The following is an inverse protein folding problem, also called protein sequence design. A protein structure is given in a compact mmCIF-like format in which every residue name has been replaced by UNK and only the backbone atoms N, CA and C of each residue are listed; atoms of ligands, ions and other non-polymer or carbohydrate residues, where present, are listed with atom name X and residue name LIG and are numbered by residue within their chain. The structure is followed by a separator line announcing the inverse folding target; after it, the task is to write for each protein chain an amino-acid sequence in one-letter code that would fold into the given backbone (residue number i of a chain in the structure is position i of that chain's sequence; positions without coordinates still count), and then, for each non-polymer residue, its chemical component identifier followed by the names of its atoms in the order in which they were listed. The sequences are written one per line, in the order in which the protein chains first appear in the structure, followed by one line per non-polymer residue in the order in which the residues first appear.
data_IF_406759360280
#
_entry.id   IF_406759360280
#
_cell.length_a   1.000
_cell.length_b   1.000
_cell.length_c   1.000
_cell.angle_alpha   90.00
_cell.angle_beta   90.00
_cell.angle_gamma   90.00
#
_symmetry.space_group_name_H-M   'P 1'
#
loop_
_entity.id
_entity.type
_entity.pdbx_description
1 polymer ?
#
# COMPACT_ATOMS: atom_id res chain seq x y z
N UNK A 1 -15.56 2.04 20.59
CA UNK A 1 -15.14 1.43 19.04
C UNK A 1 -14.71 0.05 19.14
N UNK A 2 -14.87 -0.43 17.94
CA UNK A 2 -13.49 -1.32 17.64
C UNK A 2 -12.36 -0.91 17.16
N UNK A 3 -11.28 -1.07 17.74
CA UNK A 3 -9.78 -0.80 17.12
C UNK A 3 -9.45 -1.50 16.07
N UNK A 4 -9.22 -1.14 14.93
CA UNK A 4 -8.17 -1.34 13.65
C UNK A 4 -6.99 -0.86 13.23
N UNK A 5 -5.87 -1.51 12.55
CA UNK A 5 -4.45 -1.61 11.97
C UNK A 5 -5.34 -1.09 10.28
N UNK A 6 -4.95 0.45 10.09
CA UNK A 6 -4.45 0.39 8.74
C UNK A 6 -3.41 0.21 8.08
N UNK A 7 -3.16 -0.96 6.96
CA UNK A 7 -1.66 -0.83 6.41
C UNK A 7 -1.90 0.52 5.47
N UNK A 8 -1.31 1.35 5.42
CA UNK A 8 -1.08 2.51 4.89
C UNK A 8 0.36 3.02 4.30
N UNK A 9 -0.08 2.70 3.03
CA UNK A 9 1.62 3.32 2.30
C UNK A 9 1.23 5.27 1.55
N UNK A 10 0.29 5.60 1.87
CA UNK A 10 -0.01 7.02 1.88
C UNK A 10 -0.76 7.75 0.52
N UNK A 11 -0.73 6.16 -0.79
CA UNK A 11 -1.08 5.97 -1.49
C UNK A 11 -3.36 6.29 -1.92
N UNK A 12 -3.68 6.51 -2.44
CA UNK A 12 -5.23 6.58 -2.94
C UNK A 12 -5.90 4.96 -2.06
N UNK A 13 -5.56 3.95 -2.47
CA UNK A 13 -6.55 2.97 -2.24
C UNK A 13 -6.32 2.61 -0.76
N UNK A 14 -5.22 2.68 0.03
CA UNK A 14 -5.00 3.10 1.67
C UNK A 14 -5.65 4.02 2.16
N UNK A 15 -5.56 5.23 1.74
CA UNK A 15 -6.38 6.57 2.46
C UNK A 15 -7.65 6.28 2.01
N UNK A 16 -8.35 5.89 1.04
CA UNK A 16 -9.75 5.51 1.00
C UNK A 16 -10.19 4.55 2.17
N UNK A 17 -9.47 3.36 2.18
CA UNK A 17 -9.64 2.12 3.59
C UNK A 17 -9.62 3.06 4.65
N UNK A 18 -8.60 3.81 5.19
CA UNK A 18 -8.29 4.25 6.46
C UNK A 18 -9.88 5.30 6.45
N UNK A 19 -9.60 6.37 5.77
CA UNK A 19 -11.13 7.09 5.77
C UNK A 19 -12.34 6.59 6.14
N UNK A 20 -12.77 5.23 5.49
CA UNK A 20 -14.12 4.52 5.26
C UNK A 20 -13.80 3.74 6.89
N UNK A 21 -12.60 3.21 7.63
CA UNK A 21 -12.64 2.56 8.75
C UNK A 21 -12.83 3.90 9.71
N UNK A 22 -12.45 4.66 9.35
CA UNK A 22 -12.82 5.58 10.87
C UNK A 22 -14.17 6.41 10.78
N UNK A 23 -14.85 5.87 10.26
CA UNK A 23 -16.35 6.21 10.47
C UNK A 23 -17.08 5.68 11.62
N UNK A 24 -16.08 4.36 11.82
CA UNK A 24 -17.04 3.89 12.78
C UNK A 24 -16.32 2.90 13.75
N UNK A 25 -15.06 3.02 13.68
CA UNK A 25 -13.68 2.18 14.17
C UNK A 25 -12.84 3.81 14.52
N UNK A 26 -11.83 3.44 15.72
CA UNK A 26 -10.70 4.01 16.12
C UNK A 26 -9.22 2.91 15.30
N UNK A 27 -9.46 4.01 14.58
CA UNK A 27 -8.03 3.72 13.22
C UNK A 27 -6.75 3.99 13.95
N UNK A 28 -5.75 3.32 13.92
CA UNK A 28 -4.21 3.58 13.68
C UNK A 28 -3.97 2.84 12.19
N UNK A 29 -3.04 4.06 11.79
CA UNK A 29 -2.90 3.80 10.59
C UNK A 29 -1.22 3.08 10.39
N UNK A 30 -0.83 2.22 9.85
CA UNK A 30 0.73 1.55 10.10
C UNK A 30 1.34 1.70 8.68
N UNK A 31 2.49 2.38 9.09
CA UNK A 31 3.25 2.71 7.79
C UNK A 31 4.62 1.33 8.11
N UNK A 32 4.78 1.11 6.92
CA UNK A 32 6.18 0.29 7.01
C UNK A 32 6.99 0.47 5.76
N UNK A 33 8.35 0.63 6.35
CA UNK A 33 10.01 1.07 5.37
C UNK A 33 10.46 0.04 4.90
N UNK A 34 10.24 -0.96 3.88
CA UNK A 34 10.81 -2.08 3.62
C UNK A 34 11.93 -1.51 2.40
N UNK A 35 12.37 0.10 1.95
CA UNK A 35 13.01 0.00 1.14
C UNK A 35 13.15 1.16 0.27
N UNK A 36 11.38 0.89 -0.01
CA UNK A 36 10.90 1.41 -1.27
C UNK A 36 11.52 3.00 -1.61
N UNK A 37 11.07 3.22 -2.84
CA UNK A 37 12.01 4.69 -3.47
C UNK A 37 11.40 5.77 -3.10
N UNK A 38 10.03 5.54 -2.38
CA UNK A 38 9.50 6.86 -2.13
C UNK A 38 8.70 6.58 -0.64
N UNK A 39 9.44 6.09 0.19
CA UNK A 39 10.09 5.77 1.43
C UNK A 39 9.29 6.90 2.43
N UNK A 40 10.38 8.11 2.33
CA UNK A 40 10.27 9.32 2.95
C UNK A 40 9.01 9.89 2.77
N UNK A 41 8.65 9.94 1.59
CA UNK A 41 7.37 10.86 0.74
C UNK A 41 5.99 10.33 1.36
N UNK A 42 6.23 8.64 1.56
CA UNK A 42 4.71 7.94 1.15
C UNK A 42 4.65 8.16 3.39
N UNK A 43 5.47 8.13 3.70
CA UNK A 43 5.87 8.35 5.37
C UNK A 43 5.09 9.45 5.53
N UNK A 44 5.52 10.72 5.16
CA UNK A 44 5.16 11.62 5.05
C UNK A 44 3.54 12.08 5.06
N UNK A 45 3.06 11.62 3.73
CA UNK A 45 1.65 11.45 3.32
C UNK A 45 0.94 10.74 4.43
N UNK A 46 1.58 9.90 4.97
CA UNK A 46 0.64 9.14 6.01
C UNK A 46 0.72 10.14 7.14
N UNK A 47 1.40 10.47 7.85
CA UNK A 47 1.29 11.50 9.07
C UNK A 47 0.17 12.84 8.54
N UNK A 48 0.26 13.24 7.56
CA UNK A 48 -0.44 14.21 6.92
C UNK A 48 -2.07 13.60 7.02
N UNK A 49 -2.23 12.32 6.42
CA UNK A 49 -3.55 11.93 6.55
C UNK A 49 -4.05 11.79 7.75
N UNK A 50 -2.94 11.04 8.47
CA UNK A 50 -3.30 10.66 9.90
C UNK A 50 -3.95 11.77 10.70
N UNK A 51 -3.34 12.96 10.71
CA UNK A 51 -3.69 14.75 11.15
C UNK A 51 -5.06 14.68 10.60
N UNK A 52 -5.40 14.96 9.12
CA UNK A 52 -6.35 15.10 8.70
C UNK A 52 -7.72 14.47 9.41
N UNK A 53 -7.66 12.93 9.60
CA UNK A 53 -8.68 12.21 9.99
C UNK A 53 -8.27 12.05 11.50
N UNK A 54 -7.64 12.46 11.95
CA UNK A 54 -7.72 12.56 13.35
C UNK A 54 -7.01 10.80 14.03
N UNK A 55 -6.30 10.53 13.56
CA UNK A 55 -6.08 9.05 14.10
C UNK A 55 -4.62 9.09 14.18
N UNK A 56 -4.20 8.19 15.45
CA UNK A 56 -2.48 7.99 15.12
C UNK A 56 -1.65 7.22 14.28
N UNK A 57 -0.78 7.30 14.09
CA UNK A 57 0.41 6.48 13.24
C UNK A 57 1.57 5.55 13.92
N UNK A 58 1.77 4.38 13.43
CA UNK A 58 2.85 3.53 13.56
C UNK A 58 4.01 3.08 12.35
N UNK A 59 5.03 3.80 12.51
CA UNK A 59 5.74 3.26 11.94
C UNK A 59 6.63 2.33 12.12
N UNK A 60 7.06 1.30 11.18
CA UNK A 60 7.67 0.10 10.92
C UNK A 60 9.19 0.21 10.05
N UNK A 61 10.17 0.01 10.14
CA UNK A 61 11.22 0.07 9.38
C UNK A 61 11.77 -1.34 9.13
N UNK A 62 12.11 -1.85 8.03
CA UNK A 62 12.46 -3.23 7.78
C UNK A 62 13.81 -3.23 6.88
N UNK A 63 14.70 -3.08 7.80
CA UNK A 63 16.29 -2.81 6.97
C UNK A 63 17.15 -3.91 6.33
N UNK A 64 16.36 -5.22 7.12
CA UNK A 64 16.83 -6.55 6.70
C UNK A 64 16.20 -7.17 5.13
N UNK A 65 15.50 -6.46 4.48
CA UNK A 65 14.79 -6.42 3.22
C UNK A 65 15.95 -6.08 2.85
N UNK A 66 16.75 -5.03 2.51
CA UNK A 66 17.79 -4.63 1.85
C UNK A 66 18.90 -5.47 1.85
N UNK A 67 19.02 -6.41 3.07
CA UNK A 67 20.34 -7.03 2.99
C UNK A 67 19.70 -8.13 2.19
N UNK A 68 18.52 -8.76 2.34
CA UNK A 68 17.80 -9.85 1.23
C UNK A 68 17.79 -9.96 0.00
N UNK A 69 17.65 -8.25 -0.46
CA UNK A 69 17.60 -7.50 -1.79
C UNK A 69 19.60 -7.57 -2.41
N UNK A 70 20.61 -7.77 -1.63
CA UNK A 70 21.73 -7.89 -1.86
C UNK A 70 22.30 -8.91 -2.39
N UNK A 71 21.66 -9.73 -1.45
CA UNK A 71 22.23 -11.90 -1.84
C UNK A 71 21.30 -12.17 -3.32
N UNK A 72 20.15 -11.45 -3.27
CA UNK A 72 19.75 -12.08 -5.21
C UNK A 72 21.18 -11.48 -6.12
N UNK A 73 21.96 -10.25 -5.50
CA UNK A 73 22.34 -9.90 -7.12
C UNK A 73 23.65 -10.60 -7.02
N UNK A 74 24.08 -11.61 -5.85
CA UNK A 74 25.39 -12.21 -6.19
C UNK A 74 24.77 -13.55 -6.58
N UNK A 75 23.30 -14.58 -6.81
CA UNK A 75 22.98 -15.67 -7.30
C UNK A 75 22.68 -15.82 -8.81
N UNK A 76 22.55 -14.43 -9.07
CA UNK A 76 22.31 -14.20 -10.67
C UNK A 76 23.63 -13.87 -11.22
N UNK A 77 24.17 -15.02 -11.70
CA UNK A 77 25.79 -14.49 -12.23
C UNK A 77 25.36 -13.75 -13.71
N UNK A 78 27.05 -13.69 -14.17
CA UNK A 78 26.78 -12.17 -15.26
C UNK A 78 26.00 -12.18 -16.77
N UNK A 79 24.80 -12.78 -16.46
CA UNK A 79 23.71 -12.65 -17.54
C UNK A 79 22.87 -11.73 -17.78
N UNK A 80 23.49 -10.39 -18.55
CA UNK A 80 22.68 -9.63 -19.32
C UNK A 80 22.27 -8.68 -19.15
N UNK A 81 22.63 -7.51 -17.99
CA UNK A 81 22.11 -5.89 -17.67
C UNK A 81 23.09 -5.95 -17.55
N UNK A 82 23.51 -5.07 -17.88
CA UNK A 82 25.03 -3.97 -17.80
C UNK A 82 24.34 -2.47 -16.39
N UNK A 83 24.36 -3.29 -15.04
CA UNK A 83 24.28 -2.05 -14.38
C UNK A 83 25.27 -1.38 -13.97
N UNK A 84 25.37 -0.21 -14.90
CA UNK A 84 26.69 0.68 -14.83
C UNK A 84 27.19 0.66 -13.07
N UNK A 85 28.43 -0.26 -13.08
CA UNK A 85 29.11 -0.60 -11.76
C UNK A 85 29.56 0.96 -10.88
N UNK A 86 29.37 1.65 -11.36
CA UNK A 86 29.70 3.38 -10.67
C UNK A 86 28.85 3.80 -9.94
N UNK A 87 27.76 3.04 -9.31
CA UNK A 87 26.44 4.03 -8.59
C UNK A 87 26.04 2.59 -7.46
N UNK A 88 26.93 2.52 -6.34
CA UNK A 88 26.52 2.16 -5.14
C UNK A 88 25.36 2.21 -4.81
N UNK A 89 24.46 2.54 -5.24
CA UNK A 89 23.17 2.95 -4.66
C UNK A 89 22.48 1.49 -4.29
N UNK A 90 22.03 1.96 -2.64
CA UNK A 90 20.64 1.08 -2.22
C UNK A 90 20.09 0.28 -3.49
N UNK A 91 19.81 -0.92 -3.00
CA UNK A 91 18.63 -1.25 -4.31
C UNK A 91 17.48 -0.99 -3.98
N UNK A 92 16.87 -0.67 -5.00
CA UNK A 92 15.37 0.34 -4.41
C UNK A 92 14.46 -0.78 -4.17
N UNK A 93 13.55 -1.39 -4.04
CA UNK A 93 12.72 -2.13 -3.29
C UNK A 93 11.04 -2.05 -4.02
N UNK A 94 10.50 -2.89 -4.93
CA UNK A 94 9.09 -2.90 -4.59
C UNK A 94 8.40 -4.36 -4.15
N UNK A 95 7.28 -4.80 -4.03
CA UNK A 95 6.60 -5.28 -3.37
C UNK A 95 6.80 -6.53 -4.39
N UNK A 96 6.61 -6.03 -5.67
CA UNK A 96 7.20 -7.22 -7.03
C UNK A 96 8.22 -7.68 -6.83
N UNK A 97 9.60 -7.32 -6.04
CA UNK A 97 10.79 -7.44 -6.40
C UNK A 97 11.24 -8.33 -5.17
N UNK A 98 10.71 -8.22 -4.12
CA UNK A 98 11.05 -9.50 -2.86
C UNK A 98 9.50 -10.56 -2.75
N UNK A 99 10.47 -11.87 -3.09
CA UNK A 99 9.20 -12.54 -2.84
C UNK A 99 8.79 -12.80 -1.51
N UNK A 100 6.95 -12.78 -1.35
CA UNK A 100 6.68 -12.89 0.01
C UNK A 100 6.63 -11.81 0.84
N UNK A 101 6.61 -10.35 -0.10
CA UNK A 101 7.36 -9.16 0.79
C UNK A 101 5.43 -8.83 1.75
N UNK A 102 5.15 -9.40 0.50
CA UNK A 102 3.21 -9.07 0.74
C UNK A 102 2.59 -10.01 2.00
N UNK A 103 3.23 -11.06 2.18
CA UNK A 103 3.22 -11.56 3.51
C UNK A 103 3.77 -11.17 4.49
N UNK A 104 4.82 -10.89 3.99
CA UNK A 104 5.57 -10.34 5.47
C UNK A 104 5.05 -8.93 5.72
N UNK A 105 4.11 -7.95 5.16
CA UNK A 105 4.12 -6.90 5.30
C UNK A 105 2.30 -7.19 6.29
N UNK A 106 1.56 -7.98 5.99
CA UNK A 106 0.86 -8.42 7.05
C UNK A 106 0.58 -9.17 7.49
N UNK A 107 1.73 -10.03 8.00
CA UNK A 107 2.17 -10.41 9.11
C UNK A 107 2.53 -9.69 10.27
N UNK A 108 3.22 -8.54 10.25
CA UNK A 108 3.18 -7.27 10.84
C UNK A 108 2.23 -6.50 10.98
N UNK A 109 1.29 -6.33 10.24
CA UNK A 109 0.30 -5.92 10.29
C UNK A 109 -0.77 -6.67 11.56
N UNK A 110 -0.96 -7.88 11.31
CA UNK A 110 -1.50 -9.22 12.17
C UNK A 110 -0.75 -8.83 14.05
N UNK A 111 0.59 -8.79 13.40
CA UNK A 111 1.37 -8.49 14.50
C UNK A 111 0.95 -7.33 15.75
N UNK A 112 1.25 -6.08 15.19
CA UNK A 112 0.98 -4.86 15.41
C UNK A 112 -0.67 -4.84 15.65
N UNK A 113 -1.82 -5.50 15.26
CA UNK A 113 -3.06 -5.37 15.65
C UNK A 113 -2.91 -6.44 16.83
N UNK A 114 -2.25 -7.42 17.20
CA UNK A 114 -2.79 -8.38 18.28
C UNK A 114 -1.98 -7.21 19.36
N UNK A 115 -0.58 -6.89 19.38
CA UNK A 115 0.00 -6.13 20.46
C UNK A 115 -0.97 -4.66 20.65
N UNK A 116 -1.70 -4.43 19.96
CA UNK A 116 -2.85 -3.26 20.56
C UNK A 116 -4.48 -3.41 20.61
N UNK A 117 -3.95 -5.35 20.82
CA UNK A 117 -5.96 -5.74 21.02
C UNK A 117 -6.60 -4.68 19.67
N UNK A 118 -6.33 -4.76 18.71
CA UNK A 118 -6.96 -4.48 17.65
C UNK A 118 -7.50 -5.70 17.05
N UNK A 119 -9.14 -5.45 16.50
CA UNK A 119 -10.04 -6.34 16.14
C UNK A 119 -9.78 -7.01 14.58
N UNK A 120 -9.08 -5.73 14.03
CA UNK A 120 -8.85 -5.92 12.84
C UNK A 120 -7.73 -5.37 11.99
N UNK A 121 -6.56 -5.77 10.81
CA UNK A 121 -6.06 -5.39 9.61
C UNK A 121 -7.14 -5.06 8.61
N UNK A 122 -6.85 -4.00 8.30
CA UNK A 122 -7.81 -3.48 6.80
C UNK A 122 -6.32 -3.25 5.66
N UNK A 123 -6.03 -3.58 4.79
CA UNK A 123 -5.59 -3.47 3.39
C UNK A 123 -6.32 -2.70 2.54
N UNK A 124 -5.96 -1.87 1.76
CA UNK A 124 -6.62 -1.14 0.47
C UNK A 124 -6.27 -1.79 -0.79
N UNK A 125 -6.15 -3.46 -0.90
CA UNK A 125 -5.97 -3.71 -2.13
C UNK A 125 -7.26 -4.07 -3.24
N UNK A 126 -7.00 -3.42 -3.96
CA UNK A 126 -7.79 -3.66 -5.25
C UNK A 126 -7.41 -5.05 -6.89
N UNK A 127 -7.69 -5.91 -6.54
CA UNK A 127 -8.01 -6.98 -7.72
C UNK A 127 -8.24 -6.34 -9.29
N UNK A 128 -9.52 -5.80 -8.92
CA UNK A 128 -10.02 -5.03 -10.23
C UNK A 128 -9.44 -4.20 -10.92
N UNK A 129 -8.89 -3.27 -9.76
CA UNK A 129 -8.00 -2.32 -9.92
C UNK A 129 -6.30 -2.93 -11.13
N UNK A 130 -5.62 -4.08 -10.09
CA UNK A 130 -4.54 -4.77 -10.84
C UNK A 130 -4.97 -4.97 -11.96
N UNK A 131 -6.29 -6.13 -12.46
CA UNK A 131 -5.85 -6.49 -13.79
C UNK A 131 -6.73 -5.80 -14.83
N UNK A 132 -7.27 -4.50 -14.33
CA UNK A 132 -7.44 -3.50 -15.22
C UNK A 132 -6.24 -2.42 -15.78
N UNK A 133 -4.98 -2.71 -15.22
CA UNK A 133 -4.01 -1.60 -14.89
C UNK A 133 -2.92 -2.86 -15.61
N UNK A 134 -2.95 -4.04 -15.80
CA UNK A 134 -2.15 -5.35 -16.26
C UNK A 134 -1.68 -5.27 -17.51
N UNK A 135 -0.94 -4.86 -18.43
CA UNK A 135 -0.55 -4.74 -19.93
C UNK A 135 -0.65 -6.50 -20.15
N UNK A 136 -0.36 -7.26 -19.46
CA UNK A 136 -0.58 -8.49 -20.16
C UNK A 136 -2.27 -9.72 -20.24
N UNK A 137 -3.20 -8.17 -19.36
CA UNK A 137 -4.64 -8.42 -20.07
C UNK A 137 -5.13 -9.29 -18.88
N UNK A 138 -6.94 -9.19 -18.81
CA UNK A 138 -7.47 -9.56 -17.51
C UNK A 138 -6.81 -11.03 -17.30
N UNK A 139 -6.50 -11.09 -15.56
CA UNK A 139 -6.33 -12.51 -14.81
C UNK A 139 -4.88 -12.22 -14.46
N UNK A 140 -4.42 -11.09 -15.08
CA UNK A 140 -2.77 -11.13 -15.17
C UNK A 140 -2.40 -10.36 -14.48
N UNK A 141 -2.96 -9.24 -13.43
CA UNK A 141 -3.03 -8.81 -12.21
C UNK A 141 -2.00 -9.43 -10.97
N UNK A 142 -1.32 -8.71 -10.10
CA UNK A 142 -0.33 -9.35 -9.10
C UNK A 142 -0.76 -10.09 -8.18
N UNK A 143 -0.37 -11.48 -8.01
CA UNK A 143 -1.08 -12.27 -7.83
C UNK A 143 -1.42 -11.86 -6.18
N UNK A 144 0.03 -11.47 -5.65
CA UNK A 144 -0.63 -10.73 -4.17
C UNK A 144 -1.26 -9.77 -3.97
N UNK A 145 -2.09 -9.60 -5.00
CA UNK A 145 -3.50 -8.28 -4.78
C UNK A 145 -4.81 -8.93 -5.04
N UNK A 146 -4.83 -10.76 -5.31
CA UNK A 146 -6.04 -11.30 -5.64
C UNK A 146 -6.78 -11.82 -4.33
N UNK A 147 -8.23 -11.72 -4.38
CA UNK A 147 -8.81 -11.97 -3.23
C UNK A 147 -8.70 -13.60 -2.70
N UNK A 148 -8.04 -14.37 -3.32
CA UNK A 148 -7.98 -15.83 -2.95
C UNK A 148 -6.56 -16.00 -2.21
N UNK A 149 -5.50 -15.03 -2.49
CA UNK A 149 -4.30 -14.69 -1.55
C UNK A 149 -4.12 -14.20 -0.29
N UNK A 150 -5.70 -13.53 -0.04
CA UNK A 150 -5.89 -12.34 1.06
C UNK A 150 -6.78 -13.78 2.15
N UNK A 151 -7.58 -14.71 0.90
CA UNK A 151 -8.31 -15.69 2.08
C UNK A 151 -7.29 -16.59 2.27
N UNK A 152 -6.55 -17.24 1.56
CA UNK A 152 -5.62 -18.10 2.20
C UNK A 152 -4.67 -17.52 3.25
N UNK A 153 -3.95 -16.02 3.16
CA UNK A 153 -3.59 -15.44 4.42
C UNK A 153 -4.40 -15.74 5.70
N UNK A 154 -5.74 -15.14 5.31
CA UNK A 154 -6.54 -15.36 6.78
C UNK A 154 -6.58 -16.63 7.48
N UNK A 155 -6.58 -18.18 6.31
CA UNK A 155 -6.55 -18.84 7.01
C UNK A 155 -5.20 -19.35 7.75
N UNK A 156 -4.16 -18.42 7.26
CA UNK A 156 -2.98 -18.82 8.02
C UNK A 156 -3.24 -17.98 9.48
N UNK A 157 -4.00 -17.02 9.27
CA UNK A 157 -3.71 -16.24 10.65
C UNK A 157 -4.64 -17.10 11.11
N UNK A 158 -5.83 -17.37 11.23
CA UNK A 158 -6.92 -18.37 12.09
C UNK A 158 -6.06 -19.99 12.38
N UNK A 159 -5.13 -20.10 11.92
CA UNK A 159 -4.18 -21.20 12.76
C UNK A 159 -3.13 -21.06 13.51
N UNK A 160 -2.82 -19.49 13.62
CA UNK A 160 -1.67 -18.64 14.10
C UNK A 160 -2.24 -18.00 15.50
N UNK A 161 -3.07 -17.83 15.30
CA UNK A 161 -3.92 -16.74 16.30
C UNK A 161 -4.72 -17.78 17.43
N UNK A 162 -4.32 -16.88 18.52
CA UNK A 162 -5.29 -17.57 19.53
C UNK A 162 -6.93 -17.03 19.39
N UNK A 163 -7.79 -18.49 19.33
CA UNK A 163 -9.32 -17.63 19.30
C UNK A 163 -9.83 -17.06 20.58
N UNK A 164 -9.17 -17.15 21.18
CA UNK A 164 -9.72 -16.05 22.32
C UNK A 164 -9.80 -14.87 21.88
N UNK A 165 -8.62 -14.18 20.88
CA UNK A 165 -8.66 -13.00 20.40
C UNK A 165 -7.97 -12.82 18.63
N UNK A 166 -9.75 -13.06 18.25
CA UNK A 166 -9.09 -13.30 16.95
C UNK A 166 -9.27 -11.78 16.39
N UNK A 167 -7.88 -11.92 15.30
CA UNK A 167 -7.66 -10.66 14.53
C UNK A 167 -8.18 -11.03 12.96
N UNK A 168 -9.55 -9.84 11.89
CA UNK A 168 -9.39 -10.35 10.84
C UNK A 168 -8.99 -9.62 9.90
N UNK A 169 -8.27 -10.35 9.04
CA UNK A 169 -7.83 -9.42 7.87
C UNK A 169 -9.00 -9.07 6.64
N UNK A 170 -9.03 -7.58 6.68
CA UNK A 170 -10.21 -6.75 6.00
C UNK A 170 -9.74 -5.93 4.43
N UNK A 171 -10.31 -6.92 3.43
CA UNK A 171 -9.78 -5.74 2.26
C UNK A 171 -11.08 -5.54 1.89
N UNK A 172 -11.54 -4.28 2.52
CA UNK A 172 -12.73 -3.66 2.00
C UNK A 172 -12.62 -2.98 0.10
N UNK A 173 -11.83 -2.77 -0.58
CA UNK A 173 -11.95 -2.43 -1.58
C UNK A 173 -11.77 -3.54 -2.97
N UNK A 174 -11.45 -4.53 -2.37
CA UNK A 174 -10.90 -5.76 -3.53
C UNK A 174 -11.75 -5.82 -4.92
N UNK A 175 -13.06 -5.84 -4.33
CA UNK A 175 -13.42 -5.96 -5.73
C UNK A 175 -13.99 -4.39 -6.73
N UNK A 176 -13.78 -3.42 -6.55
CA UNK A 176 -13.85 -1.91 -6.70
C UNK A 176 -12.56 -1.64 -8.04
N UNK A 177 -12.40 -1.19 -9.10
CA UNK A 177 -11.85 0.00 -10.27
C UNK A 177 -11.22 1.29 -9.89
N UNK A 178 -10.47 1.39 -9.66
CA UNK A 178 -9.39 2.50 -9.14
C UNK A 178 -10.00 3.80 -9.50
N UNK A 179 -10.87 4.18 -10.21
CA UNK A 179 -12.28 4.95 -10.61
C UNK A 179 -13.26 5.22 -9.62
N UNK A 180 -13.63 3.63 -9.02
CA UNK A 180 -14.98 3.92 -8.08
C UNK A 180 -14.12 3.97 -7.00
N UNK A 181 -12.92 3.65 -6.55
CA UNK A 181 -12.17 4.07 -5.14
C UNK A 181 -12.04 4.96 -5.15
N UNK A 182 -11.99 5.86 -6.27
CA UNK A 182 -12.18 7.48 -6.41
C UNK A 182 -12.75 8.31 -5.87
N UNK A 183 -14.43 7.43 -6.77
CA UNK A 183 -15.77 7.84 -6.29
C UNK A 183 -16.21 8.02 -5.35
N UNK A 184 -15.83 6.66 -4.39
CA UNK A 184 -16.57 5.91 -2.80
C UNK A 184 -15.17 6.96 -2.12
N UNK A 185 -14.18 7.21 -2.40
CA UNK A 185 -13.16 8.03 -1.33
C UNK A 185 -13.91 9.89 -1.68
N UNK A 186 -14.06 10.20 -2.88
CA UNK A 186 -14.78 11.44 -2.64
C UNK A 186 -16.31 11.36 -2.20
N UNK A 187 -16.82 10.60 -2.01
CA UNK A 187 -18.22 10.91 -0.99
C UNK A 187 -17.98 11.06 0.70
N UNK A 188 -16.87 10.08 0.87
CA UNK A 188 -16.06 10.26 2.11
C UNK A 188 -15.14 11.12 2.61
N UNK A 189 -15.16 12.47 1.69
CA UNK A 189 -14.35 13.95 1.72
C UNK A 189 -13.04 12.94 2.48
N UNK A 190 -12.48 12.32 1.52
CA UNK A 190 -10.96 11.88 1.17
C UNK A 190 -9.90 12.82 1.18
N UNK A 191 -8.88 13.43 1.80
CA UNK A 191 -8.23 14.00 1.73
C UNK A 191 -6.80 13.65 0.49
N UNK A 192 -7.61 13.69 -1.49
CA UNK A 192 -6.62 12.91 -1.65
C UNK A 192 -5.41 14.01 -1.86
N UNK A 193 -5.54 15.21 -1.72
CA UNK A 193 -4.43 16.08 -1.79
C UNK A 193 -3.18 15.99 -1.14
N UNK A 194 -3.09 15.10 -0.01
CA UNK A 194 -2.48 14.66 0.55
C UNK A 194 -1.80 13.15 0.84
N UNK A 195 -2.55 12.87 -0.36
CA UNK A 195 -1.81 11.29 -0.87
C UNK A 195 -0.67 11.13 -1.86
N UNK A 196 -0.20 10.40 -1.71
CA UNK A 196 1.33 9.86 -2.67
C UNK A 196 1.39 8.95 -3.34
N UNK A 197 1.51 9.07 -4.13
CA UNK A 197 1.38 7.86 -5.79
C UNK A 197 3.02 8.10 -6.43
N UNK A 198 3.73 9.08 -6.22
CA UNK A 198 4.56 8.87 -6.66
C UNK A 198 5.68 7.83 -6.70
N UNK A 199 6.70 7.17 -7.69
CA UNK A 199 7.13 6.40 -7.60
C UNK A 199 8.97 7.35 -7.26
N UNK A 200 8.96 9.33 -7.05
CA UNK A 200 10.01 9.24 -6.97
C UNK A 200 9.78 9.89 -5.26
N UNK A 201 10.97 10.18 -4.88
CA UNK A 201 10.99 10.83 -3.17
C UNK A 201 11.30 11.86 -3.29
N UNK A 202 10.43 12.97 -4.44
CA UNK A 202 10.35 14.59 -4.21
C UNK A 202 9.59 15.02 -3.20
N UNK A 203 8.52 14.10 -2.85
CA UNK A 203 7.66 14.66 -1.88
C UNK A 203 6.45 15.75 -2.81
N UNK A 204 6.67 15.38 -4.31
CA UNK A 204 5.60 15.94 -4.74
C UNK A 204 5.30 14.77 -6.31
N UNK A 205 4.64 14.86 -6.50
CA UNK A 205 4.19 14.10 -8.12
C UNK A 205 5.06 14.79 -9.04
N UNK A 206 6.07 13.51 -10.07
CA UNK A 206 6.54 13.54 -11.11
C UNK A 206 5.64 14.06 -12.41
N UNK A 207 4.45 13.59 -12.14
CA UNK A 207 3.26 13.55 -13.61
C UNK A 207 3.71 12.67 -14.62
N UNK A 208 4.59 11.86 -14.63
CA UNK A 208 5.25 10.91 -16.17
C UNK A 208 5.39 9.48 -15.51
N UNK A 209 5.87 9.37 -14.19
CA UNK A 209 5.47 7.64 -13.95
C UNK A 209 4.35 7.12 -14.00
N UNK A 210 4.41 5.89 -13.69
CA UNK A 210 3.38 4.71 -14.52
C UNK A 210 2.14 4.89 -13.02
N UNK A 211 2.81 5.28 -11.81
CA UNK A 211 1.77 5.52 -10.77
C UNK A 211 1.12 6.95 -10.69
N UNK A 212 1.46 7.79 -11.23
CA UNK A 212 1.33 9.40 -11.63
C UNK A 212 0.03 8.93 -12.99
N UNK A 213 0.10 8.53 -13.85
CA UNK A 213 -0.33 8.35 -14.84
C UNK A 213 -1.69 7.05 -14.41
N UNK A 214 -1.58 6.32 -13.70
CA UNK A 214 -2.43 5.40 -13.25
C UNK A 214 -3.46 6.46 -11.92
N UNK A 215 -2.88 7.10 -11.51
CA UNK A 215 -3.38 8.07 -10.99
C UNK A 215 -4.21 9.18 -11.84
N UNK A 216 -3.82 9.81 -12.71
CA UNK A 216 -4.54 10.46 -13.35
C UNK A 216 -5.75 9.97 -14.38
N UNK A 217 -5.43 8.55 -15.20
CA UNK A 217 -6.90 7.61 -15.37
C UNK A 217 -7.94 7.64 -14.53
N UNK A 218 -7.40 7.36 -13.21
CA UNK A 218 -8.42 6.78 -11.85
C UNK A 218 -9.23 8.18 -11.54
N UNK A 219 -8.71 9.70 -11.21
CA UNK A 219 -9.81 10.41 -11.78
C UNK A 219 -10.02 11.61 -12.85
N UNK A 220 -9.56 10.86 -13.97
CA UNK A 220 -10.38 11.26 -15.47
C UNK A 220 -11.60 10.21 -15.37
N UNK A 221 -11.36 9.43 -15.28
CA UNK A 221 -12.76 8.17 -15.33
C UNK A 221 -13.86 8.36 -14.38
N UNK A 222 -13.10 8.52 -12.98
CA UNK A 222 -14.30 9.33 -12.04
C UNK A 222 -14.91 10.73 -12.51
N UNK A 223 -14.38 11.27 -13.19
CA UNK A 223 -14.83 12.29 -13.78
C UNK A 223 -14.94 13.66 -12.51
N UNK A 224 -13.83 13.32 -12.06
CA UNK A 224 -13.23 14.24 -10.68
C UNK A 224 -11.62 15.03 -11.07
N UNK A 225 -11.87 16.06 -10.84
CA UNK A 225 -10.27 16.98 -10.50
C UNK A 225 -9.59 16.15 -9.34
N UNK A 226 -8.39 15.87 -10.19
CA UNK A 226 -7.38 15.66 -8.70
C UNK A 226 -6.53 16.61 -8.27
N UNK A 227 -6.74 17.14 -6.97
CA UNK A 227 -6.36 18.04 -6.09
C UNK A 227 -5.10 18.08 -5.97
N UNK A 228 -4.31 16.99 -5.67
CA UNK A 228 -3.00 16.89 -5.09
C UNK A 228 -1.89 17.00 -7.04
N UNK A 229 -2.66 16.86 -8.13
CA UNK A 229 -1.84 17.29 -9.34
C UNK A 229 -2.23 18.71 -9.56
N UNK A 230 -3.56 19.38 -9.35
CA UNK A 230 -3.61 20.92 -9.99
C UNK A 230 -2.91 21.49 -9.01
N UNK A 231 -2.19 21.34 -7.59
CA UNK A 231 -1.07 22.46 -6.79
C UNK A 231 0.21 22.46 -7.40
N UNK A 232 0.33 21.67 -8.51
CA UNK A 232 1.58 21.01 -9.30
C UNK A 232 2.08 22.08 -10.89
N UNK A 233 1.13 23.31 -10.63
CA UNK A 233 1.00 23.87 -11.81
C UNK A 233 1.73 25.50 -11.71
#
# INVERSE_FOLDING_TARGET
MSNCVVLCSGGINSTVAAVHAARERDVHLLHIDFGQVAATAQRSAVHDIAQAIGCDTIDIDLPHLTAIAKLHRHANGPSGEHLDSTNQSTPKLTVASVPLLMAELLGIGIQTAIRMGAASVIIGSSEAASEAESEAGPGNGAAYLRQDYYYLFSRLVEMSVSAKNPVHLETPLIDFTRDEIVKIGSRFDTPFDLTYACKTDLGTHCGTCIDCAARHRAFNAAKLQDPAMAAAR
#
